data_IF_827752022122
#
_entry.id   IF_827752022122
#
_cell.length_a   1.000
_cell.length_b   1.000
_cell.length_c   1.000
_cell.angle_alpha   90.00
_cell.angle_beta   90.00
_cell.angle_gamma   90.00
#
_symmetry.space_group_name_H-M   'P 1'
#
loop_
_entity.id
_entity.type
_entity.pdbx_description
1 polymer ?
#
# COMPACT_ATOMS: atom_id res chain seq x y z
N UNK A 1 8.86 -20.20 9.47
CA UNK A 1 8.69 -18.92 10.70
C UNK A 1 7.96 -19.71 11.72
N UNK A 2 8.64 -20.23 13.11
CA UNK A 2 7.98 -20.83 14.08
C UNK A 2 6.96 -19.88 14.60
N UNK A 3 5.77 -20.62 15.48
CA UNK A 3 4.53 -19.83 15.85
C UNK A 3 5.27 -18.84 17.19
N UNK A 4 5.57 -17.63 16.57
CA UNK A 4 5.80 -16.57 17.96
C UNK A 4 5.03 -16.68 18.76
N UNK A 5 5.51 -17.15 20.33
CA UNK A 5 4.69 -17.55 20.84
C UNK A 5 3.95 -16.22 21.86
N UNK A 6 2.40 -16.23 21.87
CA UNK A 6 1.68 -15.43 22.98
C UNK A 6 1.60 -14.02 22.38
N UNK A 7 2.26 -13.60 21.58
CA UNK A 7 2.11 -12.20 20.96
C UNK A 7 1.55 -11.72 19.25
N UNK A 8 0.28 -12.10 18.84
CA UNK A 8 0.12 -11.57 17.26
C UNK A 8 0.40 -10.70 16.86
N UNK A 9 1.02 -9.35 17.70
CA UNK A 9 1.11 -8.42 17.55
C UNK A 9 2.51 -7.91 17.01
N UNK A 10 3.45 -9.05 17.55
CA UNK A 10 5.08 -9.12 17.57
C UNK A 10 5.86 -9.41 16.34
N UNK A 11 5.34 -8.29 15.17
CA UNK A 11 5.85 -8.88 13.84
C UNK A 11 6.73 -7.81 13.27
N UNK A 12 7.84 -8.25 12.24
CA UNK A 12 8.81 -7.07 11.96
C UNK A 12 7.99 -6.79 10.96
N UNK A 13 7.40 -6.99 9.75
CA UNK A 13 7.09 -6.66 8.68
C UNK A 13 5.41 -6.22 8.91
N UNK A 14 4.69 -6.44 9.87
CA UNK A 14 3.52 -5.60 9.76
C UNK A 14 2.31 -6.73 9.30
N UNK A 15 2.99 -7.88 8.63
CA UNK A 15 2.30 -9.36 8.45
C UNK A 15 1.09 -9.64 9.45
N UNK A 16 0.28 -9.04 9.94
CA UNK A 16 -0.24 -9.74 10.81
C UNK A 16 -1.70 -10.45 10.10
N UNK A 17 -1.78 -11.53 9.99
CA UNK A 17 -2.75 -13.49 9.89
C UNK A 17 -4.39 -12.29 10.04
N UNK A 18 -4.05 -12.02 11.52
CA UNK A 18 -6.14 -10.93 11.75
C UNK A 18 -6.09 -9.13 11.20
N UNK A 19 -4.85 -8.65 10.45
CA UNK A 19 -4.94 -6.84 10.08
C UNK A 19 -6.61 -6.85 9.88
N UNK A 20 -7.46 -7.31 9.52
CA UNK A 20 -8.71 -6.55 9.38
C UNK A 20 -10.17 -7.22 10.19
N UNK A 21 -9.54 -7.74 11.00
CA UNK A 21 -10.52 -7.85 12.43
C UNK A 21 -9.72 -6.38 13.48
N UNK A 22 -9.48 -5.90 12.59
CA UNK A 22 -8.52 -4.36 13.46
C UNK A 22 -8.92 -3.19 12.72
N UNK A 23 -8.87 -3.44 11.72
CA UNK A 23 -8.54 -2.67 10.67
C UNK A 23 -9.48 -2.46 9.78
N UNK A 24 -10.89 -2.51 9.73
CA UNK A 24 -12.10 -3.06 9.06
C UNK A 24 -12.02 -2.19 7.35
N UNK A 25 -11.89 -3.24 6.48
CA UNK A 25 -11.20 -2.80 5.25
C UNK A 25 -12.82 -2.07 4.86
N UNK A 26 -13.83 -2.50 5.06
CA UNK A 26 -15.35 -1.92 5.00
C UNK A 26 -15.05 0.04 5.13
N UNK A 27 -14.77 0.12 6.46
CA UNK A 27 -14.77 1.52 6.86
C UNK A 27 -13.29 2.30 6.15
N UNK A 28 -12.52 1.32 5.51
CA UNK A 28 -11.71 2.11 4.89
C UNK A 28 -12.36 2.67 3.56
N UNK A 29 -12.98 1.86 2.63
CA UNK A 29 -13.53 2.30 1.04
C UNK A 29 -14.75 3.14 1.42
N UNK A 30 -14.91 3.64 2.95
CA UNK A 30 -16.03 4.54 2.78
C UNK A 30 -15.20 6.15 2.74
N UNK A 31 -13.71 5.48 2.72
CA UNK A 31 -12.71 7.14 2.87
C UNK A 31 -12.67 7.33 1.59
N UNK A 32 -13.13 7.01 0.65
CA UNK A 32 -11.96 6.71 -0.92
C UNK A 32 -13.08 8.04 -1.83
N UNK A 33 -12.41 8.54 -2.62
CA UNK A 33 -12.75 9.75 -2.91
C UNK A 33 -13.49 9.29 -4.24
N UNK A 34 -14.51 10.57 -4.68
CA UNK A 34 -15.41 10.03 -5.94
C UNK A 34 -14.40 9.93 -7.17
N UNK A 35 -15.18 9.31 -7.97
CA UNK A 35 -14.02 9.13 -9.54
C UNK A 35 -13.63 10.15 -9.81
N UNK A 36 -13.77 11.27 -10.08
CA UNK A 36 -12.96 12.81 -10.66
C UNK A 36 -11.62 12.50 -9.94
N UNK A 37 -11.49 11.78 -8.62
CA UNK A 37 -9.86 11.90 -8.26
C UNK A 37 -9.34 10.53 -9.03
N UNK A 38 -10.16 9.54 -9.25
CA UNK A 38 -9.22 8.40 -9.46
C UNK A 38 -9.12 8.16 -11.13
N UNK A 39 -10.12 9.23 -11.60
CA UNK A 39 -9.63 9.71 -13.23
C UNK A 39 -10.08 10.42 -13.14
N UNK A 40 -9.27 11.44 -14.03
CA UNK A 40 -9.70 13.38 -14.64
C UNK A 40 -10.54 12.94 -15.42
N UNK A 41 -11.32 14.12 -16.01
CA UNK A 41 -11.79 14.16 -17.32
C UNK A 41 -11.20 13.96 -18.42
N UNK A 42 -9.64 14.89 -18.03
CA UNK A 42 -9.25 15.31 -19.00
C UNK A 42 -7.95 14.04 -19.77
N UNK A 43 -8.58 13.06 -18.66
CA UNK A 43 -7.09 11.79 -19.38
C UNK A 43 -8.32 10.93 -20.40
N UNK A 44 -9.53 11.13 -21.02
CA UNK A 44 -10.25 10.42 -21.37
C UNK A 44 -9.50 9.93 -22.98
N UNK A 45 -8.39 9.59 -22.92
CA UNK A 45 -8.18 8.85 -24.67
C UNK A 45 -7.48 7.25 -24.68
N UNK A 46 -8.86 6.75 -23.24
CA UNK A 46 -8.32 5.06 -23.17
C UNK A 46 -9.78 4.73 -24.18
N UNK A 47 -9.56 3.73 -24.57
CA UNK A 47 -10.93 2.66 -25.31
C UNK A 47 -11.10 2.41 -24.32
N UNK A 48 -12.71 2.34 -25.13
CA UNK A 48 -13.84 1.77 -23.51
C UNK A 48 -13.45 0.01 -22.90
N UNK A 49 -12.70 -0.61 -23.94
CA UNK A 49 -12.38 -1.91 -23.30
C UNK A 49 -10.88 -2.44 -22.18
N UNK A 50 -10.06 -0.65 -22.04
CA UNK A 50 -8.80 -1.15 -21.77
C UNK A 50 -8.71 -0.85 -20.46
N UNK A 51 -8.67 -1.72 -19.56
CA UNK A 51 -8.56 -1.61 -17.83
C UNK A 51 -7.78 -0.42 -17.22
N UNK A 52 -8.48 -0.25 -15.82
CA UNK A 52 -7.83 0.45 -14.58
C UNK A 52 -6.92 -0.27 -14.07
N UNK A 53 -5.78 -0.10 -14.05
CA UNK A 53 -4.54 -0.92 -13.49
C UNK A 53 -4.35 -0.16 -11.95
N UNK A 54 -4.34 -1.24 -11.27
CA UNK A 54 -3.74 -1.12 -10.14
C UNK A 54 -3.18 -1.70 -9.54
N UNK A 55 -2.07 -1.44 -8.53
CA UNK A 55 -0.81 -2.25 -7.63
C UNK A 55 -1.46 -1.90 -5.69
N UNK A 56 -1.80 -2.67 -5.68
CA UNK A 56 -2.15 -2.77 -4.01
C UNK A 56 -0.70 -3.43 -3.32
N UNK A 57 -0.19 -2.01 -2.82
CA UNK A 57 1.34 -2.82 -2.03
C UNK A 57 1.49 -2.94 -0.42
N UNK A 58 1.75 -4.21 0.14
CA UNK A 58 1.08 -4.63 1.72
C UNK A 58 -0.40 -5.05 1.18
N UNK A 59 -0.45 -5.71 0.36
CA UNK A 59 -2.36 -6.35 0.26
C UNK A 59 -2.38 -7.10 1.48
N UNK A 60 -2.09 -7.50 2.24
CA UNK A 60 -1.98 -8.49 3.37
C UNK A 60 -2.74 -9.96 2.62
N UNK A 61 -3.89 -10.04 3.11
CA UNK A 61 -4.75 -11.79 3.07
C UNK A 61 -5.69 -11.24 1.41
N UNK A 62 -5.34 -9.75 0.90
CA UNK A 62 -6.58 -9.32 -0.24
C UNK A 62 -7.93 -9.29 -0.39
N UNK A 63 -8.06 -8.91 1.78
CA UNK A 63 -9.82 -8.59 1.87
C UNK A 63 -10.04 -7.09 1.29
N UNK A 64 -8.99 -6.13 1.18
CA UNK A 64 -9.61 -4.65 1.12
C UNK A 64 -9.00 -4.86 -0.63
N UNK A 65 -8.32 -5.65 -1.38
CA UNK A 65 -7.93 -5.29 -2.87
C UNK A 65 -9.17 -5.55 -3.25
N UNK A 66 -9.88 -6.62 -3.00
CA UNK A 66 -10.93 -7.02 -3.37
C UNK A 66 -12.29 -6.22 -3.35
N UNK A 67 -12.01 -5.33 -2.03
CA UNK A 67 -13.45 -4.30 -2.19
C UNK A 67 -12.73 -3.27 -3.02
N UNK A 68 -11.61 -3.01 -2.84
CA UNK A 68 -11.13 -1.80 -3.96
C UNK A 68 -11.35 -2.29 -5.21
N UNK A 69 -11.18 -3.14 -6.07
CA UNK A 69 -11.28 -3.26 -7.04
C UNK A 69 -12.93 -3.30 -7.74
N UNK A 70 -14.12 -3.64 -6.54
CA UNK A 70 -15.27 -4.03 -6.48
C UNK A 70 -15.65 -2.34 -6.63
N UNK A 71 -15.49 -1.42 -6.10
CA UNK A 71 -15.93 0.16 -5.86
C UNK A 71 -15.25 0.51 -6.87
N UNK A 72 -13.69 0.43 -7.40
CA UNK A 72 -13.19 1.38 -8.28
C UNK A 72 -13.80 0.65 -9.74
N UNK A 73 -14.22 -0.26 -10.24
CA UNK A 73 -15.30 -0.74 -10.98
C UNK A 73 -16.89 -0.16 -11.28
N UNK A 74 -17.37 -0.20 -9.72
CA UNK A 74 -18.89 0.89 -9.95
C UNK A 74 -18.82 2.16 -10.12
N UNK A 75 -17.45 2.96 -9.47
CA UNK A 75 -17.13 4.26 -9.57
C UNK A 75 -16.89 4.68 -10.83
N UNK A 76 -15.96 3.83 -11.56
CA UNK A 76 -15.29 4.14 -12.88
C UNK A 76 -16.12 3.80 -14.05
N UNK A 77 -16.85 2.92 -14.09
CA UNK A 77 -17.64 2.03 -15.04
C UNK A 77 -17.11 1.70 -16.39
N UNK A 78 -15.74 1.01 -16.00
CA UNK A 78 -14.73 0.77 -16.71
C UNK A 78 -14.04 -0.90 -16.17
N UNK A 79 -13.39 -1.70 -17.02
CA UNK A 79 -12.99 -2.63 -16.26
C UNK A 79 -11.55 -2.26 -15.06
N UNK A 80 -11.44 -3.01 -14.11
CA UNK A 80 -10.57 -2.94 -13.05
C UNK A 80 -9.27 -3.77 -12.85
N UNK A 81 -8.40 -3.60 -13.04
CA UNK A 81 -7.29 -5.35 -12.49
C UNK A 81 -6.76 -4.70 -11.67
N UNK A 82 -6.27 -5.15 -10.28
CA UNK A 82 -5.71 -5.32 -9.62
C UNK A 82 -4.33 -6.56 -9.51
N UNK A 83 -2.91 -5.77 -9.23
CA UNK A 83 -1.93 -6.40 -8.63
C UNK A 83 -1.63 -6.61 -7.56
N UNK A 84 -1.85 -7.29 -6.48
CA UNK A 84 -1.61 -7.67 -5.08
C UNK A 84 -0.21 -7.90 -4.86
N UNK A 85 0.61 -7.17 -4.19
CA UNK A 85 1.80 -7.96 -3.55
C UNK A 85 2.10 -8.11 -2.10
N UNK A 86 2.28 -8.88 -1.08
CA UNK A 86 2.68 -8.77 0.05
C UNK A 86 4.21 -9.66 -0.14
N UNK A 87 4.84 -9.24 1.61
CA UNK A 87 6.48 -9.98 1.64
C UNK A 87 5.75 -11.63 2.42
N UNK A 88 4.93 -11.29 2.79
CA UNK A 88 4.45 -12.87 3.17
C UNK A 88 3.66 -13.57 2.21
N UNK A 89 4.52 -14.71 2.06
CA UNK A 89 3.95 -15.64 1.24
C UNK A 89 2.40 -16.64 1.63
N UNK A 90 2.03 -17.17 3.37
CA UNK A 90 1.34 -17.47 3.35
C UNK A 90 0.04 -16.73 3.35
N UNK A 91 0.11 -14.95 3.72
CA UNK A 91 -0.80 -14.41 3.66
C UNK A 91 -1.00 -14.21 1.96
N UNK A 92 -0.31 -14.35 0.67
CA UNK A 92 -0.48 -14.47 -0.23
C UNK A 92 -1.42 -15.89 -1.00
N UNK A 93 -0.57 -16.64 -0.37
CA UNK A 93 -1.45 -17.79 -0.32
C UNK A 93 -3.11 -17.86 -0.11
N UNK A 94 -3.35 -17.17 0.66
CA UNK A 94 -4.53 -17.32 1.43
C UNK A 94 -5.47 -16.01 0.18
N UNK A 95 -4.92 -15.12 0.03
CA UNK A 95 -5.25 -14.24 -0.38
C UNK A 95 -5.90 -14.85 -1.88
N UNK A 96 -5.16 -15.53 -2.56
CA UNK A 96 -5.17 -16.33 -3.81
C UNK A 96 -6.68 -17.28 -3.36
N UNK A 97 -6.59 -18.10 -2.33
CA UNK A 97 -7.32 -19.31 -1.98
C UNK A 97 -8.74 -18.27 -1.88
N UNK A 98 -8.85 -16.71 -1.37
CA UNK A 98 -10.41 -16.42 -1.05
C UNK A 98 -10.54 -15.22 -2.02
N UNK A 99 -9.45 -15.38 -3.55
CA UNK A 99 -9.72 -14.31 -4.52
C UNK A 99 -11.27 -14.92 -5.18
N UNK A 100 -12.17 -14.01 -5.14
CA UNK A 100 -12.88 -14.24 -5.89
C UNK A 100 -13.63 -13.28 -7.54
N UNK A 101 -12.12 -12.59 -7.46
CA UNK A 101 -12.42 -12.12 -9.42
C UNK A 101 -11.51 -12.51 -9.95
N UNK A 102 -10.89 -13.82 -10.23
CA UNK A 102 -9.49 -14.45 -10.77
C UNK A 102 -9.30 -13.87 -12.25
N UNK A 103 -10.22 -13.42 -12.81
CA UNK A 103 -9.76 -12.51 -14.18
C UNK A 103 -9.17 -11.16 -13.83
N UNK A 104 -9.69 -10.62 -12.91
CA UNK A 104 -8.97 -9.26 -12.50
C UNK A 104 -8.20 -8.63 -11.26
N UNK A 105 -8.03 -9.75 -10.32
CA UNK A 105 -7.30 -9.73 -8.99
C UNK A 105 -6.22 -10.89 -9.42
N UNK A 106 -4.70 -10.30 -9.93
CA UNK A 106 -3.56 -11.36 -9.14
C UNK A 106 -2.62 -11.20 -8.24
N UNK A 107 -2.07 -11.63 -7.31
CA UNK A 107 -1.02 -12.04 -6.40
C UNK A 107 0.08 -12.74 -6.67
N UNK A 108 0.78 -11.58 -6.17
CA UNK A 108 2.67 -12.16 -5.88
C UNK A 108 3.11 -11.94 -4.78
N UNK A 109 4.22 -12.65 -4.31
CA UNK A 109 4.83 -12.67 -3.05
C UNK A 109 6.23 -11.90 -3.28
N UNK A 110 6.56 -10.52 -2.74
CA UNK A 110 7.94 -9.93 -3.31
C UNK A 110 8.24 -9.17 -1.86
N UNK A 111 9.26 -8.91 -1.47
CA UNK A 111 10.04 -7.33 -1.03
C UNK A 111 9.79 -6.69 -1.90
N UNK A 112 9.31 -5.57 -1.65
CA UNK A 112 8.76 -4.35 -2.55
C UNK A 112 10.57 -3.73 -2.76
N UNK A 113 11.23 -3.68 -2.04
CA UNK A 113 12.80 -3.36 -1.98
C UNK A 113 13.46 -4.29 -2.66
N UNK A 114 12.97 -5.11 -2.95
CA UNK A 114 13.76 -6.25 -4.00
C UNK A 114 13.71 -5.80 -4.76
N UNK A 115 14.91 -5.67 -5.88
CA UNK A 115 14.33 -5.40 -7.71
C UNK A 115 14.23 -6.52 -8.05
N UNK A 116 15.11 -7.48 -7.94
CA UNK A 116 14.88 -8.94 -8.38
C UNK A 116 13.28 -10.03 -8.33
N UNK A 117 12.83 -9.24 -7.50
CA UNK A 117 11.46 -10.05 -6.28
C UNK A 117 10.19 -9.60 -7.23
N UNK A 118 10.51 -8.14 -6.93
CA UNK A 118 9.77 -7.03 -7.63
C UNK A 118 9.10 -6.51 -8.80
N UNK A 119 10.58 -5.97 -9.38
CA UNK A 119 10.71 -5.12 -10.75
C UNK A 119 10.31 -6.34 -11.71
N UNK A 120 10.80 -7.27 -11.93
CA UNK A 120 10.59 -8.09 -13.12
C UNK A 120 8.95 -8.50 -12.91
N UNK A 121 8.49 -9.18 -12.13
CA UNK A 121 6.63 -9.16 -12.09
C UNK A 121 6.26 -8.37 -11.99
N UNK A 122 6.41 -6.74 -11.63
CA UNK A 122 5.41 -5.46 -12.30
C UNK A 122 5.38 -4.98 -13.61
N UNK A 123 7.21 -5.47 -14.22
CA UNK A 123 7.46 -5.21 -15.41
C UNK A 123 6.51 -6.13 -16.21
N UNK A 124 6.54 -7.27 -16.27
CA UNK A 124 5.94 -8.27 -17.01
C UNK A 124 4.45 -7.86 -16.98
N UNK A 125 3.95 -7.65 -15.76
CA UNK A 125 2.22 -7.36 -15.69
C UNK A 125 1.89 -6.26 -16.66
N UNK A 126 2.79 -5.20 -15.97
CA UNK A 126 2.27 -3.80 -16.83
C UNK A 126 2.74 -4.67 -18.75
N UNK A 127 3.56 -5.24 -19.06
CA UNK A 127 4.07 -5.59 -20.50
C UNK A 127 2.66 -5.99 -20.88
N UNK A 128 2.30 -7.03 -20.10
CA UNK A 128 1.26 -7.86 -20.35
C UNK A 128 -0.32 -6.93 -21.10
N UNK A 129 -0.28 -5.56 -20.50
CA UNK A 129 -1.37 -4.94 -20.69
C UNK A 129 -0.96 -3.35 -21.65
N UNK A 130 -0.12 -3.61 -21.96
CA UNK A 130 1.07 -2.58 -23.24
C UNK A 130 1.29 -0.94 -22.15
N UNK A 131 1.39 -1.00 -20.98
CA UNK A 131 1.36 -0.33 -20.12
C UNK A 131 2.84 0.42 -19.73
N UNK A 132 3.36 0.96 -19.04
CA UNK A 132 4.28 1.67 -18.85
C UNK A 132 4.21 2.05 -17.44
N UNK A 133 3.18 2.42 -16.97
CA UNK A 133 2.45 2.56 -15.43
C UNK A 133 1.41 1.94 -15.23
N UNK A 134 1.02 2.53 -13.90
CA UNK A 134 0.11 1.81 -13.24
C UNK A 134 -1.08 3.50 -12.90
N UNK A 135 -2.60 3.12 -13.29
CA UNK A 135 -3.06 4.49 -13.46
C UNK A 135 -3.28 4.42 -11.81
N UNK A 136 -3.07 4.03 -10.50
CA UNK A 136 -3.23 4.09 -9.36
C UNK A 136 -2.25 2.70 -8.65
N UNK A 137 -1.15 3.35 -7.67
CA UNK A 137 -0.50 2.51 -6.78
C UNK A 137 -0.76 3.06 -5.41
N UNK A 138 -1.18 2.36 -4.67
CA UNK A 138 -1.94 2.30 -3.58
C UNK A 138 -0.78 1.62 -1.84
N UNK A 139 -0.59 2.51 -1.40
CA UNK A 139 -0.05 2.04 -0.02
C UNK A 139 -0.58 2.31 1.41
N UNK A 140 -1.70 1.59 1.55
CA UNK A 140 -1.91 1.39 2.72
C UNK A 140 -1.61 0.63 3.73
N UNK A 141 -1.44 1.56 5.14
CA UNK A 141 -1.04 1.13 6.15
C UNK A 141 0.28 0.35 6.23
N UNK A 142 1.24 1.15 5.11
CA UNK A 142 2.49 0.09 4.82
C UNK A 142 3.84 0.85 5.16
N UNK A 143 3.73 2.28 5.22
CA UNK A 143 4.84 3.17 5.65
C UNK A 143 6.40 3.12 6.84
N UNK A 144 4.99 2.55 7.57
CA UNK A 144 5.89 2.38 8.67
C UNK A 144 6.78 1.70 9.23
N UNK A 145 5.78 0.25 8.29
CA UNK A 145 7.04 -1.13 8.35
C UNK A 145 8.12 -1.05 7.30
N UNK A 146 8.05 -0.07 6.29
CA UNK A 146 9.12 0.14 5.09
C UNK A 146 10.08 0.58 6.36
N UNK A 147 9.40 2.01 7.18
CA UNK A 147 10.77 2.77 7.61
C UNK A 147 11.49 2.01 8.93
N UNK A 148 10.76 1.34 9.69
CA UNK A 148 11.04 0.58 10.60
C UNK A 148 12.01 -0.55 10.27
N UNK A 149 12.45 -1.32 8.95
CA UNK A 149 13.17 -1.98 8.65
C UNK A 149 14.23 -1.45 8.14
N UNK A 150 14.21 -0.42 7.14
CA UNK A 150 15.13 -0.08 5.71
C UNK A 150 15.65 1.41 6.18
N UNK A 151 14.93 2.34 7.11
CA UNK A 151 15.25 3.59 7.88
C UNK A 151 14.87 4.38 7.03
N UNK A 152 15.04 6.02 7.38
CA UNK A 152 14.64 7.33 6.54
C UNK A 152 14.90 6.97 4.91
N UNK A 153 16.23 6.36 4.42
CA UNK A 153 16.32 6.30 3.17
C UNK A 153 15.69 5.44 2.34
N UNK A 154 15.46 3.76 3.06
CA UNK A 154 14.44 3.15 2.69
C UNK A 154 12.75 3.83 2.27
N UNK A 155 12.53 4.39 3.19
CA UNK A 155 10.98 4.74 3.25
C UNK A 155 11.32 6.02 1.67
N UNK A 156 12.74 6.20 1.63
CA UNK A 156 12.04 7.53 0.60
C UNK A 156 12.26 7.11 -0.65
N UNK A 157 13.31 5.81 -0.35
CA UNK A 157 13.31 5.38 -2.05
C UNK A 157 11.90 4.30 -2.55
N UNK A 158 11.12 3.89 -1.43
CA UNK A 158 9.94 3.09 -1.49
C UNK A 158 9.28 4.01 -1.99
N UNK A 159 9.28 5.63 -1.65
CA UNK A 159 7.81 6.09 -2.20
C UNK A 159 8.43 6.61 -3.48
N UNK A 160 9.78 6.89 -3.69
CA UNK A 160 10.09 7.32 -5.23
C UNK A 160 10.06 6.58 -6.28
N UNK A 161 10.73 5.18 -5.82
CA UNK A 161 10.24 4.26 -6.71
C UNK A 161 8.58 3.81 -7.69
N UNK A 162 7.65 3.54 -6.07
CA UNK A 162 6.36 3.87 -6.76
C UNK A 162 5.59 4.49 -6.95
N UNK A 163 6.22 5.96 -6.40
CA UNK A 163 5.40 7.05 -7.21
C UNK A 163 5.72 7.11 -8.61
N UNK A 164 7.38 7.02 -8.94
CA UNK A 164 7.65 6.92 -10.45
C UNK A 164 6.34 5.97 -11.46
N UNK A 165 6.27 4.83 -11.13
CA UNK A 165 5.65 3.59 -11.89
C UNK A 165 3.87 4.15 -11.71
N UNK A 166 3.39 5.16 -11.01
CA UNK A 166 1.79 5.70 -10.89
C UNK A 166 1.82 6.64 -11.58
N UNK A 167 0.58 7.17 -12.52
CA UNK A 167 -0.38 7.85 -12.77
C UNK A 167 -0.82 8.83 -10.95
N UNK A 168 -1.57 7.85 -10.10
CA UNK A 168 -2.06 8.51 -9.62
C UNK A 168 -1.26 7.82 -8.01
N UNK A 169 -1.06 8.19 -7.17
CA UNK A 169 -0.04 7.56 -6.44
C UNK A 169 -0.67 7.96 -4.61
N UNK A 170 -1.02 6.66 -4.26
CA UNK A 170 -2.19 6.78 -2.95
C UNK A 170 -1.17 6.08 -1.80
N UNK A 171 -0.89 6.82 -0.25
CA UNK A 171 0.12 6.81 0.76
C UNK A 171 -1.36 6.84 2.37
N UNK A 172 -1.43 5.88 3.05
CA UNK A 172 -2.02 6.19 3.86
C UNK A 172 -0.79 5.66 5.13
N UNK A 173 -0.24 7.38 5.24
CA UNK A 173 1.07 6.96 6.37
C UNK A 173 0.36 6.89 7.59
N UNK A 174 0.88 5.66 8.48
CA UNK A 174 0.91 5.78 9.77
C UNK A 174 1.70 6.67 11.15
N UNK A 175 0.88 7.30 11.90
CA UNK A 175 1.42 8.29 12.70
C UNK A 175 2.30 7.72 13.79
N UNK A 176 3.33 8.42 14.28
CA UNK A 176 4.56 8.11 15.24
C UNK A 176 4.67 7.11 16.49
N UNK A 177 3.15 7.55 17.22
CA UNK A 177 2.51 6.58 18.13
C UNK A 177 1.92 5.17 17.64
N UNK A 178 2.37 4.49 16.49
CA UNK A 178 2.08 3.30 16.14
C UNK A 178 3.15 2.78 16.30
N UNK A 179 4.30 3.31 15.81
CA UNK A 179 5.86 3.25 15.48
C UNK A 179 6.46 2.92 17.12
N UNK A 180 5.76 3.78 18.08
CA UNK A 180 6.59 3.60 19.47
C UNK A 180 5.62 2.11 19.83
N UNK A 181 4.27 1.69 19.62
CA UNK A 181 3.38 0.83 19.57
C UNK A 181 4.02 -0.78 19.30
N UNK A 182 4.54 -0.51 18.33
CA UNK A 182 5.07 -1.56 17.38
C UNK A 182 7.18 -2.14 18.21
N UNK A 183 7.34 -1.14 17.99
CA UNK A 183 8.57 -1.40 18.81
C UNK A 183 8.66 -1.76 20.47
N UNK A 184 7.33 -1.05 21.22
CA UNK A 184 7.24 -1.54 22.33
C UNK A 184 6.58 -3.26 22.07
N UNK A 185 6.00 -3.55 21.17
CA UNK A 185 5.42 -5.31 21.17
C UNK A 185 6.51 -6.19 20.71
N UNK A 186 7.01 -5.43 19.66
CA UNK A 186 8.31 -6.24 19.41
C UNK A 186 9.31 -6.65 20.47
N UNK A 187 9.57 -5.78 21.49
CA UNK A 187 10.64 -5.46 22.42
C UNK A 187 10.19 -6.57 23.87
N UNK A 188 8.75 -6.98 23.80
CA UNK A 188 8.46 -7.66 24.81
C UNK A 188 8.37 -8.97 24.39
N UNK A 189 8.88 -9.20 23.00
CA UNK A 189 9.40 -10.67 22.70
C UNK A 189 11.07 -10.76 22.40
N UNK A 190 11.58 -9.83 22.72
CA UNK A 190 12.84 -9.95 23.30
C UNK A 190 13.69 -9.37 22.09
N UNK A 191 12.66 -9.19 20.78
CA UNK A 191 13.16 -8.40 19.35
C UNK A 191 12.82 -7.08 19.44
N UNK A 192 14.00 -6.51 18.63
CA UNK A 192 13.67 -4.89 18.34
C UNK A 192 13.62 -4.62 17.10
N UNK A 193 13.61 -3.06 16.61
CA UNK A 193 13.92 -2.56 15.68
C UNK A 193 15.20 -2.17 15.44
N UNK A 194 15.98 -2.41 15.20
CA UNK A 194 17.37 -1.78 15.07
C UNK A 194 17.66 -0.36 14.39
N UNK A 195 17.12 -0.08 13.92
CA UNK A 195 16.95 1.07 13.08
C UNK A 195 16.32 1.92 13.92
N UNK A 196 15.50 1.59 14.87
CA UNK A 196 14.34 2.41 15.32
C UNK A 196 14.85 3.89 16.23
N UNK A 197 15.89 3.91 16.95
CA UNK A 197 16.95 4.93 17.03
C UNK A 197 17.40 6.08 16.36
N UNK A 198 17.54 5.21 15.26
CA UNK A 198 18.82 6.35 14.18
C UNK A 198 17.41 7.18 13.17
N UNK A 199 16.20 6.42 13.27
CA UNK A 199 15.26 7.28 12.35
C UNK A 199 15.40 8.80 12.56
N UNK A 200 14.89 9.77 11.41
CA UNK A 200 15.04 10.81 11.49
C UNK A 200 13.98 11.36 11.73
N UNK A 201 12.92 10.49 10.84
CA UNK A 201 11.39 11.04 10.41
C UNK A 201 10.68 10.61 11.58
N UNK A 202 10.55 11.54 12.64
CA UNK A 202 9.74 11.03 13.86
C UNK A 202 8.15 11.39 14.11
N UNK A 203 8.15 12.27 15.15
CA UNK A 203 6.67 12.84 15.81
C UNK A 203 6.25 13.66 14.19
N UNK A 204 6.66 14.05 13.19
CA UNK A 204 6.51 14.72 12.46
C UNK A 204 6.17 14.21 10.94
N UNK A 205 6.47 12.34 10.85
CA UNK A 205 6.45 11.95 9.99
C UNK A 205 5.50 11.79 8.93
N UNK A 206 3.97 11.88 9.00
CA UNK A 206 3.23 12.40 7.84
C UNK A 206 3.77 13.43 7.42
N UNK A 207 3.93 14.65 7.79
CA UNK A 207 4.30 15.26 7.17
C UNK A 207 5.76 16.02 6.37
N UNK A 208 6.91 14.95 6.56
CA UNK A 208 7.69 14.43 6.10
C UNK A 208 7.47 13.57 5.07
N UNK A 209 6.62 12.63 4.74
CA UNK A 209 6.15 11.90 3.80
C UNK A 209 5.32 13.47 2.82
N UNK A 210 4.53 13.68 3.21
CA UNK A 210 3.96 14.69 2.79
C UNK A 210 5.08 15.35 2.17
N UNK A 211 5.77 16.42 2.77
CA UNK A 211 6.83 17.09 2.04
C UNK A 211 8.09 16.57 0.92
N UNK A 212 8.48 15.00 1.28
CA UNK A 212 9.22 14.87 0.17
C UNK A 212 8.19 14.30 -1.05
N UNK A 213 6.98 14.03 -1.03
CA UNK A 213 6.27 13.57 -2.22
C UNK A 213 6.13 15.04 -3.29
N UNK A 214 5.54 15.84 -2.60
CA UNK A 214 5.40 17.39 -3.20
C UNK A 214 6.55 18.12 -3.10
N UNK A 215 7.72 18.55 -2.59
CA UNK A 215 8.64 19.09 -3.15
C UNK A 215 10.00 18.45 -3.72
N UNK A 216 10.32 16.69 -3.20
CA UNK A 216 11.50 16.09 -3.80
C UNK A 216 10.92 15.40 -5.28
N UNK A 217 9.63 15.04 -4.95
CA UNK A 217 9.19 14.29 -6.11
C UNK A 217 8.17 14.70 -6.79
N UNK A 218 8.14 16.21 -6.60
CA UNK A 218 6.92 17.03 -7.52
C UNK A 218 5.32 16.26 -7.90
N UNK A 219 5.34 16.00 -6.44
CA UNK A 219 3.79 15.36 -6.77
C UNK A 219 2.84 16.49 -6.24
N UNK A 220 1.78 16.39 -6.99
CA UNK A 220 0.70 17.62 -6.24
C UNK A 220 -0.07 16.48 -5.46
N UNK A 221 -0.77 17.09 -4.40
CA UNK A 221 -1.34 16.58 -3.27
C UNK A 221 -3.27 16.82 -4.04
N UNK A 222 -3.72 15.44 -4.35
CA UNK A 222 -5.23 16.38 -5.00
C UNK A 222 -6.52 15.78 -4.31
N UNK A 223 -5.98 15.22 -3.18
CA UNK A 223 -7.13 14.30 -1.87
C UNK A 223 -6.31 14.29 -0.57
N UNK A 224 -7.21 14.32 0.18
CA UNK A 224 -7.19 13.79 1.58
C UNK A 224 -8.22 13.57 2.28
N UNK A 225 -8.14 12.51 2.95
CA UNK A 225 -9.57 11.55 3.63
C UNK A 225 -9.37 12.19 4.90
N UNK A 226 -10.87 12.48 5.32
CA UNK A 226 -11.53 12.73 6.74
C UNK A 226 -10.28 11.98 7.75
N UNK A 227 -9.87 12.26 8.68
CA UNK A 227 -8.92 10.90 9.65
C UNK A 227 -9.90 9.73 9.98
N UNK A 228 -9.35 8.37 10.07
CA UNK A 228 -9.91 7.48 10.97
C UNK A 228 -9.86 7.60 12.15
N UNK A 229 -10.31 6.39 12.82
CA UNK A 229 -10.26 6.48 14.66
C UNK A 229 -8.85 5.98 15.02
N UNK A 230 -7.99 5.86 14.12
CA UNK A 230 -6.62 5.90 14.60
C UNK A 230 -5.64 7.20 13.92
N UNK A 231 -6.68 8.38 13.33
CA UNK A 231 -5.71 9.71 13.36
C UNK A 231 -5.39 9.55 11.89
N UNK A 232 -5.20 8.36 11.10
CA UNK A 232 -4.54 8.17 9.45
C UNK A 232 -5.47 8.97 8.71
N UNK A 233 -4.97 9.35 7.54
CA UNK A 233 -5.83 10.34 6.79
C UNK A 233 -5.25 9.06 5.66
N UNK A 234 -5.98 8.93 4.18
CA UNK A 234 -5.63 8.33 2.98
C UNK A 234 -5.55 10.04 2.04
N UNK A 235 -4.07 9.56 1.33
CA UNK A 235 -3.74 11.23 0.69
C UNK A 235 -3.53 10.78 -0.51
N UNK A 236 -3.88 11.44 -2.06
CA UNK A 236 -3.79 11.10 -3.24
C UNK A 236 -2.71 11.99 -3.91
N UNK A 237 -1.97 11.59 -4.44
CA UNK A 237 -0.95 12.52 -5.49
C UNK A 237 -1.06 12.37 -6.74
N UNK A 238 -0.97 13.35 -7.67
CA UNK A 238 -0.48 13.23 -9.15
C UNK A 238 0.59 13.92 -9.49
#
# INVERSE_FOLDING_TARGET
MERRNNNPGAVQYGNFMNYYQFNSAVERVKLLPSKDIWQPKQNNTRTENEPYLVLDVGCNCGVFTQLLQQFLGEQLQQPVHVLGVDIDERLIERAKAENTCLDKISYFTADVLNEDQFDSPVKTYLEQHHRQKFDAICCYSITMWIHLNHHDNGLQFFLRKLSQMAELFVVEPQPWKCYQTAERRLKKTGEVFPLFLELKWRSDVEQQIQKYLEQELCRQSVYESTPTKWQRRICFFR
#
